data_IF_710408896239
#
_entry.id   IF_710408896239
#
_cell.length_a   1.000
_cell.length_b   1.000
_cell.length_c   1.000
_cell.angle_alpha   90.00
_cell.angle_beta   90.00
_cell.angle_gamma   90.00
#
_symmetry.space_group_name_H-M   'P 1'
#
loop_
_entity.id
_entity.type
_entity.pdbx_description
1 polymer ?
#
# COMPACT_ATOMS: atom_id res chain seq x y z
N UNK A 1 -19.31 -36.91 -6.75
CA UNK A 1 -18.37 -35.98 -7.17
C UNK A 1 -18.83 -35.11 -8.38
N UNK A 2 -18.99 -34.17 -8.36
CA UNK A 2 -18.57 -33.26 -9.36
C UNK A 2 -17.25 -32.47 -10.03
N UNK A 3 -17.46 -32.71 -11.04
CA UNK A 3 -16.18 -32.54 -12.16
C UNK A 3 -15.61 -30.83 -11.98
N UNK A 4 -14.42 -30.71 -11.39
CA UNK A 4 -13.90 -29.30 -11.66
C UNK A 4 -13.49 -29.19 -13.50
N UNK A 5 -14.01 -27.92 -13.85
CA UNK A 5 -13.77 -27.74 -15.11
C UNK A 5 -12.69 -27.07 -15.12
N UNK A 6 -11.81 -27.28 -15.67
CA UNK A 6 -10.85 -26.58 -15.46
C UNK A 6 -10.16 -25.33 -16.60
N UNK A 7 -10.81 -24.15 -15.88
CA UNK A 7 -10.64 -22.69 -17.07
C UNK A 7 -9.19 -22.58 -17.09
N UNK A 8 -8.09 -22.80 -17.64
CA UNK A 8 -7.25 -21.73 -17.64
C UNK A 8 -7.59 -20.55 -17.87
N UNK A 9 -7.51 -19.69 -16.99
CA UNK A 9 -7.33 -18.27 -16.90
C UNK A 9 -5.60 -17.59 -16.72
N UNK A 10 -4.80 -18.03 -17.33
CA UNK A 10 -3.62 -17.46 -17.38
C UNK A 10 -3.74 -15.71 -17.97
N UNK A 11 -3.67 -14.98 -17.50
CA UNK A 11 -4.03 -13.62 -17.09
C UNK A 11 -3.66 -12.88 -15.92
N UNK A 12 -2.50 -12.71 -15.88
CA UNK A 12 -1.57 -11.83 -14.56
C UNK A 12 -3.00 -10.53 -14.56
N UNK A 13 -3.30 -10.54 -13.35
CA UNK A 13 -4.62 -9.53 -13.23
C UNK A 13 -4.65 -8.26 -12.79
N UNK A 14 -3.19 -7.55 -13.29
CA UNK A 14 -3.08 -6.55 -13.44
C UNK A 14 -3.95 -5.97 -14.99
N UNK A 15 -4.91 -5.01 -14.84
CA UNK A 15 -5.64 -3.95 -15.57
C UNK A 15 -4.51 -3.29 -16.05
N UNK A 16 -4.14 -2.65 -16.73
CA UNK A 16 -3.53 -1.40 -17.32
C UNK A 16 -4.20 -0.51 -16.76
N UNK A 17 -4.37 0.99 -16.37
CA UNK A 17 -5.14 2.30 -16.19
C UNK A 17 -3.78 3.34 -16.41
N UNK A 18 -4.20 4.28 -17.63
CA UNK A 18 -3.34 5.01 -17.77
C UNK A 18 -3.36 6.15 -16.47
N UNK A 19 -2.38 6.87 -16.30
CA UNK A 19 -2.42 7.23 -15.11
C UNK A 19 -3.17 8.87 -15.45
N UNK A 20 -3.85 8.95 -14.76
CA UNK A 20 -4.92 10.20 -14.59
C UNK A 20 -4.22 11.36 -14.65
N UNK A 21 -4.06 12.36 -15.41
CA UNK A 21 -3.34 13.61 -16.07
C UNK A 21 -3.90 14.12 -14.44
N UNK A 22 -3.18 14.30 -13.14
CA UNK A 22 -3.43 15.41 -11.86
C UNK A 22 -2.56 16.59 -12.82
N UNK A 23 -3.01 17.36 -12.95
CA UNK A 23 -2.17 18.61 -13.33
C UNK A 23 -0.81 18.74 -11.92
N UNK A 24 0.33 18.68 -12.48
CA UNK A 24 1.63 18.70 -11.50
C UNK A 24 1.03 19.25 -10.31
N UNK A 25 0.91 19.11 -8.98
CA UNK A 25 1.55 19.60 -7.58
C UNK A 25 2.35 20.10 -7.96
N UNK A 26 3.10 21.36 -7.67
CA UNK A 26 4.60 21.22 -7.50
C UNK A 26 5.29 20.35 -6.38
N UNK A 27 5.62 19.24 -7.02
CA UNK A 27 6.18 18.29 -5.94
C UNK A 27 7.76 18.82 -5.59
N UNK A 28 7.74 19.49 -5.16
CA UNK A 28 8.78 20.04 -4.10
C UNK A 28 9.14 18.67 -3.29
N UNK A 29 10.51 18.32 -3.16
CA UNK A 29 10.84 17.78 -1.51
C UNK A 29 10.53 18.45 -0.22
N UNK A 30 9.55 17.35 0.39
CA UNK A 30 9.00 17.84 1.99
C UNK A 30 10.51 18.77 2.50
N UNK A 31 10.02 19.51 2.77
CA UNK A 31 11.35 20.43 4.02
C UNK A 31 11.15 19.21 4.99
N UNK A 32 12.31 19.46 5.79
CA UNK A 32 12.40 18.80 6.86
C UNK A 32 12.08 19.45 7.86
N UNK A 33 10.43 18.91 8.28
CA UNK A 33 9.51 19.42 9.52
C UNK A 33 9.64 17.84 10.03
N UNK A 34 10.24 17.91 11.16
CA UNK A 34 10.55 17.07 12.40
C UNK A 34 9.38 17.04 13.19
N UNK A 35 8.48 16.23 12.88
CA UNK A 35 7.04 16.09 13.73
C UNK A 35 7.40 16.41 15.30
N UNK A 36 7.19 17.64 16.55
CA UNK A 36 7.38 17.82 17.50
C UNK A 36 7.09 16.34 18.41
N UNK A 37 7.76 15.59 18.34
CA UNK A 37 7.08 14.34 19.43
C UNK A 37 6.68 14.48 20.57
N UNK A 38 5.48 14.03 20.91
CA UNK A 38 4.89 14.14 22.56
C UNK A 38 5.94 14.05 23.53
N UNK A 39 6.10 14.99 24.68
CA UNK A 39 7.14 14.91 25.36
C UNK A 39 7.30 13.56 26.53
N UNK A 40 5.99 12.69 26.16
CA UNK A 40 6.13 11.37 27.22
C UNK A 40 6.79 10.37 26.48
N UNK A 41 6.81 10.20 25.12
CA UNK A 41 7.56 8.58 24.77
C UNK A 41 9.20 8.77 24.84
N UNK A 42 9.35 7.60 25.68
CA UNK A 42 10.34 6.99 25.52
C UNK A 42 10.78 6.09 24.50
N UNK A 43 11.73 6.07 23.47
CA UNK A 43 12.23 5.56 22.43
C UNK A 43 12.59 3.68 22.97
N UNK A 44 12.25 3.27 23.96
CA UNK A 44 12.69 1.84 24.18
C UNK A 44 11.27 0.95 24.14
N UNK A 45 10.02 1.89 24.26
CA UNK A 45 8.88 0.90 24.25
C UNK A 45 8.34 0.58 23.03
N UNK A 46 8.88 0.92 22.13
CA UNK A 46 8.83 1.10 20.60
C UNK A 46 8.89 -0.10 19.42
N UNK A 47 10.21 -1.09 20.34
CA UNK A 47 10.88 -2.22 19.27
C UNK A 47 9.79 -2.98 18.65
N UNK A 48 8.52 -3.04 19.27
CA UNK A 48 7.85 -4.24 19.21
C UNK A 48 6.86 -4.37 18.10
N UNK A 49 6.82 -3.12 16.94
CA UNK A 49 5.85 -3.27 16.06
C UNK A 49 6.63 -2.70 14.47
N UNK A 50 6.54 -3.78 13.89
CA UNK A 50 6.83 -3.82 12.11
C UNK A 50 5.69 -3.14 11.68
N UNK A 51 5.60 -1.72 10.60
CA UNK A 51 4.95 -1.64 9.54
C UNK A 51 5.65 -2.07 8.40
N UNK A 52 4.33 -2.58 7.57
CA UNK A 52 5.32 -3.11 5.93
C UNK A 52 4.09 -2.61 4.90
N UNK A 53 4.87 -1.45 4.39
CA UNK A 53 4.49 -1.05 3.29
C UNK A 53 4.27 -1.70 2.23
N UNK A 54 2.97 -1.71 0.77
CA UNK A 54 3.61 -1.95 -0.48
C UNK A 54 4.08 -0.24 -0.69
N UNK A 55 4.59 -0.38 -2.09
CA UNK A 55 4.58 1.57 -2.34
C UNK A 55 3.63 1.72 -3.43
N UNK A 56 3.74 1.21 -4.76
CA UNK A 56 3.01 1.86 -5.37
C UNK A 56 1.45 1.95 -5.35
N UNK A 57 0.34 2.94 -5.40
CA UNK A 57 -0.78 2.89 -4.78
C UNK A 57 -0.89 2.83 -3.13
N UNK A 58 0.09 2.89 -2.25
CA UNK A 58 -0.11 2.65 -1.04
C UNK A 58 0.88 3.59 -0.56
N UNK A 59 2.23 4.05 -0.80
CA UNK A 59 2.84 5.07 -0.51
C UNK A 59 2.72 6.34 -1.74
N UNK A 60 2.98 6.20 -2.56
CA UNK A 60 2.71 7.08 -3.62
C UNK A 60 1.48 6.78 -4.52
N UNK A 61 0.45 7.96 -4.85
CA UNK A 61 -0.64 7.70 -5.28
C UNK A 61 -0.66 7.35 -7.04
N UNK A 62 0.06 6.60 -7.26
CA UNK A 62 0.17 5.73 -8.79
C UNK A 62 1.14 4.68 -9.10
N UNK A 63 0.81 4.24 -10.04
CA UNK A 63 1.51 3.00 -10.03
C UNK A 63 2.62 3.54 -11.11
N UNK A 64 4.28 3.44 -10.04
CA UNK A 64 5.13 3.68 -11.06
C UNK A 64 5.58 3.17 -11.98
N UNK A 65 5.42 1.91 -12.36
CA UNK A 65 5.83 1.19 -13.99
C UNK A 65 4.74 2.39 -14.70
N UNK A 66 2.99 2.34 -14.88
CA UNK A 66 2.50 3.17 -15.57
C UNK A 66 3.19 4.58 -15.79
N UNK A 67 3.73 5.14 -14.66
CA UNK A 67 3.91 6.66 -14.53
C UNK A 67 4.79 6.72 -15.59
N UNK A 68 5.88 5.98 -15.20
CA UNK A 68 7.28 5.81 -16.33
C UNK A 68 6.75 5.94 -17.55
N UNK A 69 6.07 4.90 -18.11
CA UNK A 69 5.42 4.19 -19.20
C UNK A 69 5.24 5.77 -19.71
N UNK A 70 3.80 5.94 -19.42
CA UNK A 70 2.83 7.23 -19.60
C UNK A 70 3.94 8.21 -20.12
N UNK A 71 4.70 8.79 -18.71
CA UNK A 71 5.45 10.37 -18.69
C UNK A 71 6.32 10.48 -20.13
N UNK A 72 6.94 9.08 -20.35
CA UNK A 72 7.83 8.66 -21.38
C UNK A 72 7.48 8.70 -22.92
N UNK A 73 6.01 8.87 -22.63
CA UNK A 73 5.48 8.43 -24.27
C UNK A 73 5.55 7.05 -24.62
N UNK A 74 5.84 5.44 -24.02
CA UNK A 74 5.93 4.72 -24.15
C UNK A 74 4.46 3.60 -24.27
N UNK A 75 3.49 4.15 -23.90
CA UNK A 75 2.36 3.58 -23.47
C UNK A 75 1.56 2.80 -24.91
N UNK A 76 1.47 3.17 -25.85
CA UNK A 76 1.05 2.36 -27.64
C UNK A 76 2.02 1.24 -27.67
N UNK A 77 3.67 1.78 -26.80
CA UNK A 77 4.73 0.13 -27.06
C UNK A 77 4.28 -1.10 -26.09
N UNK A 78 3.98 -0.41 -24.96
CA UNK A 78 3.46 -1.03 -23.92
C UNK A 78 2.17 -1.84 -24.09
N UNK A 79 1.39 -1.31 -24.27
CA UNK A 79 -0.09 -1.99 -25.05
C UNK A 79 0.22 -3.07 -26.03
N UNK A 80 0.61 -2.57 -26.74
CA UNK A 80 0.90 -3.44 -27.91
C UNK A 80 1.88 -5.50 -27.55
N UNK A 81 2.70 -5.08 -26.35
CA UNK A 81 3.72 -5.95 -25.98
C UNK A 81 2.80 -6.98 -24.82
N UNK A 82 2.18 -5.83 -23.86
CA UNK A 82 1.08 -6.45 -22.89
C UNK A 82 0.89 -7.98 -22.98
N UNK A 83 0.17 -8.80 -24.18
CA UNK A 83 -0.24 -9.80 -24.12
C UNK A 83 0.55 -10.76 -24.68
N UNK A 84 2.01 -10.25 -24.82
CA UNK A 84 3.17 -11.61 -25.30
C UNK A 84 4.09 -11.51 -24.27
N UNK A 85 3.99 -11.00 -22.99
CA UNK A 85 4.87 -11.00 -21.55
C UNK A 85 4.27 -10.59 -20.52
N UNK A 86 5.14 -11.62 -19.37
CA UNK A 86 4.46 -11.82 -18.11
C UNK A 86 4.92 -10.02 -17.70
N UNK A 87 4.09 -8.86 -16.89
CA UNK A 87 4.50 -7.58 -16.44
C UNK A 87 5.95 -7.45 -16.52
N UNK A 88 6.75 -8.55 -15.09
CA UNK A 88 7.80 -8.11 -14.94
C UNK A 88 8.95 -7.99 -16.15
N UNK A 89 8.90 -9.15 -16.90
CA UNK A 89 9.28 -8.85 -18.32
C UNK A 89 9.28 -8.07 -19.03
N UNK A 90 8.43 -7.57 -19.17
CA UNK A 90 7.88 -6.49 -20.08
C UNK A 90 8.14 -5.38 -19.61
N UNK A 91 8.03 -4.92 -18.14
CA UNK A 91 8.90 -3.74 -17.81
C UNK A 91 10.78 -3.51 -18.10
N UNK A 92 11.42 -4.59 -17.62
CA UNK A 92 12.40 -5.25 -18.25
C UNK A 92 12.67 -4.67 -19.96
N UNK A 93 12.53 -4.94 -20.40
CA UNK A 93 12.06 -4.97 -21.93
C UNK A 93 11.41 -3.76 -21.91
N UNK A 94 10.62 -2.76 -21.51
CA UNK A 94 10.41 -1.30 -21.89
C UNK A 94 11.88 -0.39 -21.40
N UNK A 95 12.71 -0.59 -20.63
CA UNK A 95 13.81 -0.05 -20.13
C UNK A 95 14.14 -0.31 -21.11
N UNK A 96 14.53 -1.06 -21.89
CA UNK A 96 15.46 -1.68 -22.94
C UNK A 96 14.98 -0.57 -24.63
N UNK A 97 13.80 -0.50 -24.59
CA UNK A 97 13.13 0.03 -26.20
C UNK A 97 13.06 1.88 -25.31
N UNK A 98 12.93 2.30 -24.31
CA UNK A 98 13.24 3.49 -23.57
C UNK A 98 14.35 4.02 -23.94
N UNK A 99 16.00 3.37 -23.91
CA UNK A 99 16.70 3.72 -24.11
C UNK A 99 17.24 3.08 -25.22
N UNK A 100 16.71 2.57 -26.06
CA UNK A 100 16.79 2.69 -27.58
C UNK A 100 16.30 4.05 -28.28
N UNK A 101 15.52 4.10 -27.69
CA UNK A 101 14.81 5.82 -28.09
C UNK A 101 15.58 7.19 -27.66
N UNK A 102 16.34 6.67 -27.02
CA UNK A 102 17.53 7.67 -26.75
C UNK A 102 17.02 8.28 -25.13
N UNK A 103 15.62 7.76 -24.39
CA UNK A 103 15.91 8.06 -22.48
C UNK A 103 16.96 7.70 -22.11
N UNK A 104 17.73 8.19 -21.29
CA UNK A 104 19.14 8.22 -20.26
C UNK A 104 18.08 8.02 -18.50
N UNK A 105 19.20 7.35 -17.86
CA UNK A 105 18.30 6.69 -16.37
C UNK A 105 18.38 8.31 -15.78
N UNK A 106 18.87 9.01 -16.61
CA UNK A 106 18.24 10.44 -15.53
C UNK A 106 17.06 10.97 -16.31
N UNK A 107 16.63 10.93 -17.44
CA UNK A 107 14.90 10.87 -17.97
C UNK A 107 13.96 10.41 -16.91
N UNK A 108 14.80 9.32 -16.36
CA UNK A 108 13.59 8.19 -15.71
C UNK A 108 13.54 8.78 -14.81
N UNK A 109 14.70 9.11 -13.82
CA UNK A 109 15.06 9.29 -12.73
C UNK A 109 14.09 10.71 -12.69
N UNK A 110 14.14 12.23 -13.40
CA UNK A 110 13.18 12.91 -13.44
C UNK A 110 11.40 13.10 -13.53
N UNK A 111 11.45 11.69 -14.02
CA UNK A 111 10.08 11.83 -15.00
C UNK A 111 9.46 11.19 -12.76
N UNK A 112 10.24 10.21 -12.05
CA UNK A 112 10.32 9.25 -11.00
C UNK A 112 10.32 10.25 -9.73
N UNK A 113 11.05 11.51 -9.76
CA UNK A 113 10.89 12.30 -8.67
C UNK A 113 9.63 13.35 -8.81
N UNK A 114 8.95 13.26 -10.16
CA UNK A 114 7.58 13.63 -9.92
C UNK A 114 6.22 12.73 -9.62
N UNK A 115 6.85 11.66 -9.37
CA UNK A 115 5.49 10.77 -8.81
C UNK A 115 4.96 10.76 -7.82
N UNK A 116 3.64 11.41 -7.54
CA UNK A 116 2.64 11.57 -6.84
C UNK A 116 2.99 11.53 -5.32
N UNK A 117 2.92 11.97 -4.12
CA UNK A 117 3.33 11.38 -2.91
C UNK A 117 2.56 12.59 -1.83
N UNK A 118 1.68 11.70 -1.13
CA UNK A 118 0.69 12.77 0.08
C UNK A 118 1.35 13.25 1.42
N UNK A 119 1.54 14.34 1.57
CA UNK A 119 2.53 14.51 2.71
C UNK A 119 2.28 14.29 3.53
N UNK A 120 0.52 13.59 3.59
CA UNK A 120 0.30 13.46 5.23
C UNK A 120 0.78 11.84 5.39
N UNK A 121 0.73 11.11 4.22
CA UNK A 121 1.95 9.56 3.85
C UNK A 121 3.44 9.73 4.63
N UNK A 122 4.04 11.12 4.06
CA UNK A 122 5.22 11.52 4.28
C UNK A 122 5.31 12.00 5.47
N UNK A 123 4.65 12.57 6.09
CA UNK A 123 4.42 12.69 7.63
C UNK A 123 4.26 11.20 8.15
N UNK A 124 3.29 10.62 8.35
CA UNK A 124 2.70 9.35 8.92
C UNK A 124 4.36 8.48 9.21
N UNK A 125 5.21 8.10 8.43
CA UNK A 125 5.96 7.49 7.30
C UNK A 125 7.69 8.24 9.24
N UNK A 126 7.36 9.39 8.51
CA UNK A 126 8.37 9.85 9.49
C UNK A 126 8.47 10.16 11.10
N UNK A 127 6.57 10.19 11.40
CA UNK A 127 6.28 9.88 12.93
C UNK A 127 6.22 8.67 13.28
N UNK A 128 6.30 7.75 12.47
CA UNK A 128 6.41 6.05 13.07
C UNK A 128 7.52 5.45 13.20
N UNK A 129 8.67 6.50 12.25
CA UNK A 129 10.05 6.44 12.40
C UNK A 129 10.57 6.65 13.57
N UNK A 130 10.05 8.22 13.66
CA UNK A 130 11.05 8.73 15.08
C UNK A 130 10.11 7.92 16.41
N UNK A 131 9.32 7.50 16.45
CA UNK A 131 8.48 6.52 17.15
C UNK A 131 9.56 5.28 17.36
N UNK A 132 10.40 5.00 16.38
CA UNK A 132 10.87 3.95 16.76
C UNK A 132 10.42 2.20 15.93
N UNK A 133 9.74 2.79 15.27
CA UNK A 133 9.17 1.45 14.51
C UNK A 133 9.67 1.09 13.57
N UNK A 134 9.84 -0.29 13.19
CA UNK A 134 10.54 -0.84 12.05
C UNK A 134 9.94 -0.61 10.38
N UNK A 135 10.70 0.02 10.26
CA UNK A 135 9.60 0.59 8.82
C UNK A 135 10.11 -0.34 7.84
N UNK A 136 9.72 -0.88 6.83
CA UNK A 136 9.77 -1.91 5.69
C UNK A 136 9.59 -2.06 4.53
N UNK A 137 9.66 -2.06 3.64
CA UNK A 137 8.57 -2.04 2.30
C UNK A 137 8.68 -3.81 1.21
N UNK A 138 7.56 -3.98 1.46
CA UNK A 138 7.22 -5.13 0.26
C UNK A 138 6.40 -4.68 -1.09
N UNK A 139 7.35 -4.35 -1.90
CA UNK A 139 6.83 -3.96 -3.18
C UNK A 139 6.88 -4.61 -4.74
N UNK A 140 6.14 -5.42 -5.44
CA UNK A 140 6.32 -5.79 -6.90
C UNK A 140 6.96 -4.94 -7.85
N UNK A 141 7.23 -3.01 -7.75
CA UNK A 141 7.72 -2.63 -8.42
C UNK A 141 9.13 -3.13 -8.46
N UNK A 142 10.17 -1.95 -8.26
CA UNK A 142 11.42 -2.15 -8.76
C UNK A 142 12.34 -1.45 -7.82
N UNK A 143 13.65 -1.88 -7.33
CA UNK A 143 14.46 -1.33 -6.48
C UNK A 143 14.94 0.63 -6.90
N UNK A 144 15.36 0.89 -8.39
CA UNK A 144 15.93 1.84 -9.00
C UNK A 144 14.63 2.65 -8.69
N UNK A 145 13.23 2.48 -8.78
CA UNK A 145 11.64 2.95 -8.80
C UNK A 145 12.03 3.44 -7.27
N UNK A 146 12.08 2.66 -6.45
CA UNK A 146 11.75 3.34 -4.98
C UNK A 146 12.95 4.13 -4.17
N UNK A 147 13.61 3.30 -4.76
CA UNK A 147 14.94 4.15 -4.27
C UNK A 147 14.85 5.68 -4.83
N UNK A 148 14.93 6.00 -6.26
CA UNK A 148 14.79 7.25 -6.86
C UNK A 148 13.91 8.25 -5.83
N UNK A 149 12.72 7.72 -5.51
CA UNK A 149 11.51 8.09 -4.93
C UNK A 149 11.90 8.33 -3.50
N UNK A 150 12.00 7.51 -2.88
CA UNK A 150 12.29 7.60 -1.71
C UNK A 150 13.63 8.82 -1.10
N UNK A 151 14.46 8.40 -2.30
CA UNK A 151 15.83 9.70 -2.03
C UNK A 151 15.18 11.07 -2.09
N UNK A 152 14.55 11.21 -3.25
CA UNK A 152 14.07 12.83 -3.66
C UNK A 152 12.98 13.23 -2.21
N UNK A 153 12.83 12.35 -1.99
CA UNK A 153 11.29 12.92 -0.65
C UNK A 153 11.97 12.60 0.96
N UNK A 154 13.40 12.44 1.08
CA UNK A 154 14.30 12.46 1.87
C UNK A 154 13.69 10.89 3.14
N UNK A 155 13.50 10.21 2.51
CA UNK A 155 12.31 9.29 3.00
C UNK A 155 12.98 7.70 3.57
N UNK A 156 13.83 7.82 2.33
CA UNK A 156 14.84 6.39 2.38
C UNK A 156 15.63 6.05 3.23
N UNK A 157 15.77 7.06 4.61
CA UNK A 157 16.03 6.39 5.88
C UNK A 157 15.49 6.39 6.80
N UNK A 158 14.22 6.01 6.60
CA UNK A 158 12.96 5.27 7.31
C UNK A 158 12.87 4.28 7.34
N UNK A 159 13.20 3.50 6.17
CA UNK A 159 12.82 2.06 5.82
C UNK A 159 14.03 1.57 6.27
N UNK A 160 14.28 0.27 7.06
CA UNK A 160 15.33 -0.60 7.78
C UNK A 160 15.72 -1.70 6.36
N UNK A 161 14.65 -2.51 5.46
CA UNK A 161 14.37 -2.84 4.74
C UNK A 161 13.47 -2.62 3.60
N UNK A 162 13.81 -2.78 2.03
CA UNK A 162 13.51 -2.69 1.29
C UNK A 162 13.55 -3.95 0.41
N UNK A 163 12.36 -5.23 -0.22
CA UNK A 163 12.20 -6.09 -0.57
C UNK A 163 11.25 -5.71 -2.27
N UNK A 164 12.07 -5.91 -3.14
CA UNK A 164 11.15 -5.56 -4.22
C UNK A 164 12.15 -6.27 -5.55
N UNK A 165 11.39 -6.34 -6.77
CA UNK A 165 11.91 -6.73 -7.99
C UNK A 165 14.10 -5.93 -8.10
N UNK A 166 14.71 -6.33 -8.04
CA UNK A 166 15.73 -5.90 -8.14
C UNK A 166 16.13 -5.12 -9.26
N UNK A 167 16.95 -4.10 -9.30
CA UNK A 167 17.09 -3.66 -11.00
C UNK A 167 18.28 -3.11 -10.49
N UNK A 168 19.04 -3.05 -11.77
CA UNK A 168 20.33 -2.26 -12.34
C UNK A 168 20.93 -1.58 -13.21
N UNK A 169 21.73 -1.15 -13.44
CA UNK A 169 22.02 -0.41 -14.87
C UNK A 169 23.30 -1.06 -15.49
N UNK A 170 23.15 -1.56 -16.72
CA UNK A 170 24.22 -2.30 -17.32
C UNK A 170 24.93 -1.89 -17.99
N UNK A 171 26.13 -2.37 -18.37
CA UNK A 171 27.31 -1.84 -19.19
C UNK A 171 27.01 -1.30 -20.26
N UNK A 172 25.35 -0.88 -21.02
CA UNK A 172 25.80 0.37 -22.16
C UNK A 172 24.16 0.94 -20.91
N UNK A 173 25.08 1.18 -20.18
CA UNK A 173 23.00 2.64 -19.54
C UNK A 173 22.04 2.05 -19.32
N UNK A 174 21.58 0.68 -20.05
CA UNK A 174 20.46 0.82 -19.48
C UNK A 174 20.11 -0.06 -18.28
N UNK A 175 18.58 0.98 -17.75
CA UNK A 175 18.11 0.30 -16.81
C UNK A 175 17.56 -1.68 -16.89
N UNK A 176 17.95 -2.21 -16.00
CA UNK A 176 17.51 -3.36 -16.13
C UNK A 176 16.61 -4.48 -14.71
N UNK A 177 16.11 -5.01 -14.79
CA UNK A 177 14.93 -5.38 -14.20
C UNK A 177 15.12 -6.65 -13.70
N UNK A 178 14.73 -7.45 -12.67
CA UNK A 178 14.80 -8.80 -12.41
C UNK A 178 13.92 -9.21 -11.35
N UNK A 179 13.26 -10.35 -11.57
CA UNK A 179 12.36 -11.12 -10.52
C UNK A 179 12.84 -11.15 -9.48
N UNK A 180 12.20 -10.92 -8.24
CA UNK A 180 12.68 -11.60 -6.87
C UNK A 180 12.99 -12.80 -6.63
N UNK A 181 11.52 -13.62 -7.26
CA UNK A 181 11.70 -14.83 -7.47
C UNK A 181 12.15 -15.51 -9.25
N UNK A 182 13.46 -15.84 -9.02
CA UNK A 182 13.23 -16.74 -10.83
C UNK A 182 12.54 -17.63 -11.35
N UNK A 183 11.39 -17.14 -11.51
CA UNK A 183 10.53 -18.24 -12.02
C UNK A 183 10.81 -18.81 -13.55
N UNK A 184 11.87 -18.04 -14.12
CA UNK A 184 12.60 -19.37 -15.23
C UNK A 184 12.91 -20.75 -14.52
N UNK A 185 13.69 -20.86 -13.64
CA UNK A 185 14.07 -21.77 -12.86
C UNK A 185 13.24 -22.38 -12.15
N UNK A 186 12.30 -21.82 -10.97
CA UNK A 186 11.44 -22.69 -10.41
C UNK A 186 10.21 -21.40 -9.92
N UNK A 187 9.13 -22.43 -10.06
CA UNK A 187 8.24 -21.59 -9.46
C UNK A 187 7.92 -21.32 -8.22
N UNK A 188 7.82 -20.28 -6.78
CA UNK A 188 7.76 -20.22 -5.46
C UNK A 188 6.50 -20.92 -5.15
N UNK A 189 5.58 -21.69 -5.92
CA UNK A 189 4.86 -22.42 -5.04
C UNK A 189 3.64 -21.79 -4.92
N UNK A 190 3.22 -20.37 -4.85
CA UNK A 190 2.07 -19.12 -4.01
C UNK A 190 1.15 -19.69 -5.43
N UNK A 191 -0.35 -20.13 -5.07
CA UNK A 191 -1.31 -20.03 -6.36
C UNK A 191 -1.58 -18.29 -6.15
N UNK A 192 -1.79 -17.60 -5.30
CA UNK A 192 -1.95 -16.00 -5.26
C UNK A 192 -1.29 -15.41 -5.53
N UNK A 193 -0.02 -15.29 -5.43
CA UNK A 193 0.95 -14.42 -6.19
C UNK A 193 1.13 -14.73 -7.77
N UNK A 194 1.48 -13.58 -8.32
CA UNK A 194 2.39 -13.21 -9.89
C UNK A 194 3.69 -13.91 -9.47
N UNK A 195 4.26 -14.62 -10.70
CA UNK A 195 5.76 -15.91 -10.57
C UNK A 195 6.44 -14.95 -10.24
N UNK A 196 7.00 -13.73 -10.49
CA UNK A 196 7.84 -12.95 -9.61
C UNK A 196 8.54 -12.39 -8.22
N UNK A 197 7.27 -12.53 -7.94
CA UNK A 197 7.47 -11.80 -5.92
C UNK A 197 6.22 -12.48 -5.47
N UNK A 198 6.45 -13.63 -4.34
CA UNK A 198 5.66 -13.68 -3.34
C UNK A 198 5.68 -13.14 -2.26
N UNK A 199 5.08 -12.07 -1.89
CA UNK A 199 4.71 -10.93 -0.69
C UNK A 199 5.17 -11.57 0.93
N UNK A 200 3.71 -13.01 0.85
CA UNK A 200 4.06 -13.19 1.72
C UNK A 200 4.71 -14.28 2.00
N UNK A 201 5.82 -14.47 1.61
CA UNK A 201 7.14 -15.81 2.33
C UNK A 201 8.40 -14.60 2.60
N UNK A 202 8.08 -13.19 1.50
CA UNK A 202 8.77 -12.11 2.73
C UNK A 202 8.44 -11.85 3.37
N UNK A 203 6.90 -11.74 3.91
CA UNK A 203 6.37 -11.25 5.68
C UNK A 203 6.42 -12.38 6.29
N UNK A 204 6.49 -13.73 5.99
CA UNK A 204 6.95 -14.56 6.76
C UNK A 204 8.42 -14.77 7.37
N UNK A 205 9.44 -14.22 6.43
CA UNK A 205 10.74 -14.29 6.62
C UNK A 205 11.07 -12.81 7.87
N UNK A 206 10.16 -11.60 7.31
CA UNK A 206 10.21 -10.51 8.47
C UNK A 206 10.17 -11.08 10.08
N UNK A 207 9.07 -11.90 10.08
CA UNK A 207 8.40 -12.19 11.61
C UNK A 207 9.59 -13.40 12.01
N UNK A 208 10.23 -13.92 11.17
CA UNK A 208 11.04 -14.92 11.69
C UNK A 208 12.07 -14.37 12.50
N UNK A 209 11.87 -14.60 13.67
CA UNK A 209 13.17 -14.04 14.77
C UNK A 209 12.23 -13.58 16.35
N UNK A 210 11.17 -12.79 15.72
CA UNK A 210 10.87 -11.64 17.03
C UNK A 210 8.88 -11.91 17.00
N UNK A 211 8.41 -11.81 18.27
CA UNK A 211 7.28 -11.72 18.45
C UNK A 211 6.58 -10.22 18.19
N UNK A 212 6.82 -9.76 17.45
CA UNK A 212 6.41 -7.94 17.06
C UNK A 212 5.06 -8.26 16.01
N UNK A 213 3.86 -6.87 16.32
CA UNK A 213 2.87 -7.36 15.98
C UNK A 213 3.26 -6.60 14.55
N UNK A 214 2.29 -6.87 13.97
CA UNK A 214 2.46 -6.03 12.41
C UNK A 214 1.27 -5.31 12.11
N UNK A 215 1.82 -4.12 11.30
CA UNK A 215 0.68 -3.84 10.49
C UNK A 215 1.43 -3.86 8.86
N UNK A 216 0.18 -3.90 8.17
CA UNK A 216 0.41 -4.34 6.63
C UNK A 216 -0.26 -3.53 6.29
N UNK A 217 0.30 -2.15 5.19
CA UNK A 217 -0.64 -1.34 4.46
C UNK A 217 -0.39 -1.66 2.93
N UNK A 218 -1.50 -1.86 2.21
CA UNK A 218 -1.26 -2.20 0.83
C UNK A 218 -2.82 -2.05 -0.28
N UNK A 219 -2.55 -1.85 -1.31
CA UNK A 219 -4.11 -1.66 -2.27
C UNK A 219 -4.28 -2.86 -2.89
N UNK A 220 -3.18 -3.83 -3.26
CA UNK A 220 -2.97 -4.56 -4.66
C UNK A 220 -3.84 -5.82 -4.34
N UNK A 221 -3.82 -6.73 -5.57
CA UNK A 221 -3.78 -8.30 -5.50
C UNK A 221 -3.02 -8.89 -4.69
N UNK A 222 -1.72 -8.65 -4.84
CA UNK A 222 -0.65 -9.28 -4.45
C UNK A 222 -0.63 -9.09 -2.85
N UNK A 223 -0.54 -8.12 -2.08
CA UNK A 223 -1.27 -7.88 -1.12
C UNK A 223 -2.43 -8.51 -0.41
N UNK A 224 -3.05 -9.21 -0.44
CA UNK A 224 -4.14 -10.29 -0.18
C UNK A 224 -3.17 -11.33 0.22
N UNK A 225 -2.03 -12.03 -0.61
CA UNK A 225 -2.03 -12.97 0.35
C UNK A 225 -0.76 -13.36 1.50
N UNK A 226 -0.28 -11.66 1.64
CA UNK A 226 0.06 -11.89 3.40
C UNK A 226 -0.73 -11.61 4.22
N UNK A 227 -1.88 -10.92 4.03
CA UNK A 227 -3.26 -10.39 4.61
C UNK A 227 -3.48 -11.36 5.43
N UNK A 228 -3.69 -12.53 4.43
CA UNK A 228 -4.53 -13.91 5.13
C UNK A 228 -3.40 -14.82 5.97
N UNK A 229 -1.78 -14.05 5.96
CA UNK A 229 -0.69 -14.98 7.31
C UNK A 229 -0.66 -13.80 8.61
N UNK A 230 -1.23 -12.80 8.37
CA UNK A 230 -1.14 -12.14 9.49
C UNK A 230 -2.24 -12.99 10.37
N UNK A 231 -1.80 -12.40 11.75
CA UNK A 231 -2.42 -13.21 13.18
C UNK A 231 -3.88 -12.63 13.47
N UNK A 232 -3.65 -13.13 14.79
CA UNK A 232 -4.67 -12.39 15.84
C UNK A 232 -3.81 -10.90 16.52
N UNK A 233 -3.83 -9.91 16.64
CA UNK A 233 -3.35 -8.66 17.23
C UNK A 233 -2.26 -7.50 16.23
N UNK A 234 -2.47 -8.23 15.07
CA UNK A 234 -2.02 -7.76 13.94
C UNK A 234 -2.98 -6.87 13.18
N UNK A 235 -2.61 -5.79 12.26
CA UNK A 235 -3.71 -5.05 11.62
C UNK A 235 -3.40 -5.26 9.87
N UNK A 236 -4.15 -5.41 9.28
CA UNK A 236 -3.71 -5.01 8.05
C UNK A 236 -5.17 -3.59 7.44
N UNK A 237 -4.27 -2.46 6.53
CA UNK A 237 -4.86 -1.49 6.35
C UNK A 237 -5.07 -1.22 4.58
N UNK A 238 -6.12 -2.02 4.40
CA UNK A 238 -6.34 -1.77 2.76
C UNK A 238 -7.26 -0.71 2.43
N UNK A 239 -6.51 0.26 1.19
CA UNK A 239 -6.75 1.05 0.57
C UNK A 239 -8.24 0.40 0.07
N UNK A 240 -9.38 1.39 0.39
CA UNK A 240 -10.90 1.55 -0.04
C UNK A 240 -10.93 1.61 -1.91
N UNK A 241 -12.15 0.98 -2.63
CA UNK A 241 -11.81 0.78 -3.96
C UNK A 241 -10.98 -0.17 -4.65
N UNK A 242 -9.88 -0.18 -3.94
CA UNK A 242 -8.74 -1.02 -4.99
C UNK A 242 -8.81 -3.07 -4.60
N UNK A 243 -8.18 -3.41 -5.01
CA UNK A 243 -8.44 -4.98 -5.09
C UNK A 243 -8.12 -5.26 -3.86
N UNK A 244 -7.25 -5.78 -2.93
CA UNK A 244 -7.14 -6.00 -1.66
C UNK A 244 -8.23 -5.53 -0.72
N UNK A 245 -9.02 -4.45 -0.78
CA UNK A 245 -10.16 -3.68 -0.20
C UNK A 245 -11.48 -4.62 -0.37
N UNK A 246 -11.08 -5.02 -1.90
CA UNK A 246 -12.56 -5.91 -2.87
C UNK A 246 -12.47 -7.40 -1.79
N UNK A 247 -11.15 -7.73 -2.24
CA UNK A 247 -11.04 -9.27 -1.56
C UNK A 247 -11.41 -9.70 -0.44
N UNK A 248 -10.65 -8.53 0.47
CA UNK A 248 -11.02 -8.85 2.01
C UNK A 248 -12.34 -8.42 2.47
N UNK A 249 -13.34 -7.63 1.71
CA UNK A 249 -14.71 -7.48 1.95
C UNK A 249 -15.43 -8.60 1.55
N UNK A 250 -15.26 -9.41 0.38
CA UNK A 250 -15.26 -10.63 -0.01
C UNK A 250 -15.19 -11.73 1.01
N UNK A 251 -14.32 -11.89 1.47
CA UNK A 251 -13.71 -13.00 2.26
C UNK A 251 -13.72 -12.71 3.45
N UNK A 252 -14.43 -11.43 4.35
CA UNK A 252 -13.60 -11.19 5.84
C UNK A 252 -13.33 -12.58 6.84
N UNK A 253 -14.03 -13.41 6.66
CA UNK A 253 -13.57 -14.22 7.96
C UNK A 253 -12.78 -15.02 7.30
N UNK A 254 -11.78 -14.88 6.37
CA UNK A 254 -10.42 -15.57 6.35
C UNK A 254 -9.55 -14.97 6.80
N UNK A 255 -9.31 -13.73 7.28
CA UNK A 255 -8.54 -12.71 7.52
C UNK A 255 -8.27 -13.19 9.13
N UNK A 256 -7.14 -13.54 9.89
CA UNK A 256 -7.65 -13.51 11.90
C UNK A 256 -6.64 -11.58 11.93
N UNK A 257 -6.32 -10.88 11.27
CA UNK A 257 -5.65 -9.76 11.55
C UNK A 257 -7.04 -8.69 11.74
N UNK A 258 -7.16 -7.66 12.29
CA UNK A 258 -7.93 -6.67 12.17
C UNK A 258 -7.97 -6.03 11.26
N UNK A 259 -8.68 -5.46 10.27
CA UNK A 259 -8.92 -4.63 8.93
C UNK A 259 -9.20 -2.79 9.40
N UNK A 260 -8.29 -2.08 9.08
CA UNK A 260 -8.57 -0.90 8.82
C UNK A 260 -8.59 -0.34 7.88
N UNK A 261 -9.38 0.50 7.09
CA UNK A 261 -9.23 0.48 6.20
C UNK A 261 -8.97 2.41 5.81
N UNK A 262 -8.49 2.82 4.51
CA UNK A 262 -8.43 3.88 4.18
C UNK A 262 -8.67 4.40 2.78
N UNK A 263 -8.91 5.57 2.54
CA UNK A 263 -9.22 6.28 1.37
C UNK A 263 -8.74 7.48 0.84
N UNK A 264 -7.27 8.11 1.24
CA UNK A 264 -6.64 9.07 1.18
C UNK A 264 -5.51 9.28 1.60
N UNK A 265 -4.61 10.19 1.72
CA UNK A 265 -3.54 10.43 2.48
C UNK A 265 -3.29 10.90 4.16
N UNK A 266 -4.54 11.45 4.27
CA UNK A 266 -5.00 11.92 5.49
C UNK A 266 -5.60 10.50 6.32
N UNK A 267 -6.29 10.24 5.44
CA UNK A 267 -7.16 8.90 6.62
C UNK A 267 -5.58 8.00 7.05
N UNK A 268 -4.85 7.54 5.67
CA UNK A 268 -3.92 6.40 5.97
C UNK A 268 -2.82 7.26 7.23
N UNK A 269 -3.02 8.37 7.25
CA UNK A 269 -2.06 8.58 8.39
C UNK A 269 -2.88 8.67 9.69
N UNK A 270 -4.33 9.12 9.94
CA UNK A 270 -4.79 8.91 10.78
C UNK A 270 -4.98 7.58 11.84
N UNK A 271 -5.13 6.19 10.38
CA UNK A 271 -5.59 5.31 10.95
C UNK A 271 -3.90 5.03 11.06
N UNK A 272 -3.02 4.91 10.72
CA UNK A 272 -1.79 4.88 11.00
C UNK A 272 -1.02 4.36 12.59
N UNK A 273 -1.43 6.28 12.77
CA UNK A 273 -1.17 6.82 13.65
C UNK A 273 -2.01 6.39 15.22
N UNK A 274 -3.14 6.44 15.15
CA UNK A 274 -3.89 5.22 16.09
C UNK A 274 -3.68 3.84 16.48
N UNK A 275 -3.58 2.84 15.30
CA UNK A 275 -2.85 1.78 15.48
C UNK A 275 -1.64 2.05 16.42
N UNK A 276 -0.17 2.24 15.96
CA UNK A 276 0.59 2.61 16.39
C UNK A 276 0.45 3.04 18.24
N UNK A 277 -0.59 3.84 17.89
CA UNK A 277 -0.82 4.18 19.55
C UNK A 277 -1.53 2.96 20.75
N UNK A 278 -2.19 2.10 19.75
CA UNK A 278 -3.01 0.93 20.14
C UNK A 278 -2.07 -0.03 20.57
N UNK A 279 -0.89 0.02 20.06
CA UNK A 279 0.27 -1.28 20.10
C UNK A 279 1.33 -0.75 21.08
N UNK A 280 1.25 0.65 21.64
CA UNK A 280 1.96 1.31 22.75
C UNK A 280 1.41 0.90 23.90
N UNK A 281 -0.14 1.12 23.88
CA UNK A 281 -0.90 0.91 25.16
C UNK A 281 -1.05 -0.89 24.87
N UNK A 282 -1.10 -1.51 24.35
CA UNK A 282 -0.81 -3.36 24.75
C UNK A 282 0.44 -3.63 25.05
N UNK A 283 1.56 -3.46 24.92
CA UNK A 283 2.97 -3.42 25.96
C UNK A 283 2.84 -3.12 26.81
N UNK A 284 2.66 -1.89 27.19
CA UNK A 284 2.39 -1.21 28.56
C UNK A 284 1.49 -1.73 29.32
N UNK A 285 0.59 -1.68 29.12
CA UNK A 285 -0.12 -3.12 30.23
C UNK A 285 -0.04 -4.32 29.99
N UNK A 286 0.85 -5.02 29.28
CA UNK A 286 1.05 -6.52 29.26
C UNK A 286 1.68 -6.97 30.56
N UNK A 287 1.85 -5.73 31.80
CA UNK A 287 1.85 -6.06 33.08
C UNK A 287 0.96 -6.13 33.56
N UNK A 288 -0.45 -5.35 33.41
CA UNK A 288 -1.80 -5.45 34.35
C UNK A 288 -2.85 -6.05 33.06
N UNK A 289 -3.50 -7.02 33.32
CA UNK A 289 -4.49 -7.77 32.31
C UNK A 289 -5.27 -6.53 31.78
N UNK A 290 -5.46 -6.45 30.15
CA UNK A 290 -6.33 -5.76 29.90
C UNK A 290 -7.55 -6.66 29.63
N UNK A 291 -8.59 -6.67 30.41
CA UNK A 291 -9.64 -7.47 29.98
C UNK A 291 -10.61 -5.93 30.60
N UNK A 292 -10.60 -4.80 30.32
CA UNK A 292 -11.87 -3.76 30.05
C UNK A 292 -10.82 -2.35 29.30
N UNK A 293 -11.74 -2.23 28.02
CA UNK A 293 -12.13 -0.87 28.32
C UNK A 293 -12.66 -0.71 26.72
N UNK A 294 -14.22 -0.89 26.20
CA UNK A 294 -14.90 -0.25 25.06
C UNK A 294 -15.23 -0.82 24.29
N UNK A 295 -16.18 -2.01 23.63
CA UNK A 295 -17.43 -1.55 23.02
C UNK A 295 -17.44 0.36 22.87
N UNK A 296 -17.39 0.71 21.47
CA UNK A 296 -18.45 1.75 21.36
C UNK A 296 -19.89 0.84 20.83
N UNK A 297 -20.74 1.08 21.85
CA UNK A 297 -22.39 0.85 21.54
C UNK A 297 -22.71 1.89 20.66
N UNK A 298 -22.93 1.55 19.27
CA UNK A 298 -23.52 2.61 18.64
C UNK A 298 -24.85 2.04 18.61
N UNK A 299 -25.51 3.15 19.86
CA UNK A 299 -26.82 2.75 20.23
C UNK A 299 -27.23 4.16 18.76
N UNK A 300 -27.83 3.38 18.04
CA UNK A 300 -28.84 4.19 16.69
C UNK A 300 -29.94 4.62 17.80
N UNK A 301 -29.73 5.86 17.99
CA UNK A 301 -31.16 6.36 18.33
C UNK A 301 -32.12 6.98 17.88
N UNK A 302 -32.96 6.26 16.97
CA UNK A 302 -34.47 6.50 16.77
C UNK A 302 -34.91 7.15 17.13
N UNK A 303 -34.93 8.91 16.24
CA UNK A 303 -35.81 10.15 16.99
C UNK A 303 -36.57 9.66 17.10
N UNK A 304 -37.96 9.70 18.10
CA UNK A 304 -39.31 9.33 18.10
C UNK A 304 -40.11 10.38 17.07
N UNK A 305 -40.34 10.00 16.07
CA UNK A 305 -42.01 10.60 15.59
C UNK A 305 -42.93 11.55 15.93
N UNK A 306 -42.56 12.39 15.53
CA UNK A 306 -43.43 13.68 16.21
C UNK A 306 -45.05 13.47 15.84
N UNK A 307 -46.16 13.53 16.65
CA UNK A 307 -47.64 12.92 16.34
C UNK A 307 -47.91 14.67 15.14
N UNK A 308 -48.73 14.24 14.50
CA UNK A 308 -49.25 14.87 13.23
C UNK A 308 -50.10 16.27 14.22
N UNK A 309 -50.07 17.26 14.29
CA UNK A 309 -51.52 18.03 14.68
C UNK A 309 -52.34 17.95 13.42
N UNK A 310 -53.53 18.39 13.69
CA UNK A 310 -54.67 18.20 12.87
C UNK A 310 -54.91 20.06 12.30
N UNK A 311 -54.55 20.12 11.01
CA UNK A 311 -55.40 20.99 10.34
C UNK A 311 -56.23 22.19 10.84
N UNK A 312 -56.14 23.60 11.00
CA UNK A 312 -57.16 24.14 11.68
C UNK A 312 -58.88 24.36 10.76
N UNK A 313 -59.77 24.11 10.94
CA UNK A 313 -60.63 24.56 10.39
C UNK A 313 -61.37 25.91 9.89
N UNK A 314 -61.37 25.69 8.32
CA UNK A 314 -61.74 27.19 7.83
C UNK A 314 -63.33 27.61 8.47
N UNK A 315 -63.39 28.79 8.97
CA UNK A 315 -64.64 29.21 8.80
C UNK A 315 -65.38 30.24 7.50
N UNK A 316 -66.14 30.23 7.24
CA UNK A 316 -66.70 30.52 5.94
C UNK A 316 -67.29 32.14 5.78
N UNK A 317 -66.75 32.98 4.91
CA UNK A 317 -67.06 34.18 4.60
C UNK A 317 -68.46 34.23 3.57
N UNK A 318 -69.55 34.95 4.14
CA UNK A 318 -70.61 35.04 3.61
C UNK A 318 -70.90 36.13 2.62
N UNK A 319 -71.79 35.83 1.44
CA UNK A 319 -72.24 36.26 0.44
C UNK A 319 -71.10 36.90 -0.86
#
# INVERSE_FOLDING_TARGET
MPEYSNSRSSGSGYKWQPCSKIPPNKSSAFPNLSPSLPSSLTATAMAGTVIIFDFDKTIIDCDSDNWVIDELGATQLFEALLPSMSWNSLMDHMMMELHAQGKTIDDIAEVLKRAPLDRHIASAIKYAYALGCDLRIVSDANSFFIETILKHHGLIGCFTEINTNPSYIDDKGRLRIAPYHDFTKSSHGCPLCPPNMCKSKIVERIRAGEKKRVIYLGDGKGDYCPSLRLGEGDFVMPRKNYPLWDLIQNNPGLLKAEVHEWSNGEEQEKVLLHLISLSEFVVSNGTVAAAQLLSVDCKMNSMPAKPHEPLPKILPVPM
#
